data_IF_827931103899
#
_entry.id   IF_827931103899
#
_cell.length_a   1.000
_cell.length_b   1.000
_cell.length_c   1.000
_cell.angle_alpha   90.00
_cell.angle_beta   90.00
_cell.angle_gamma   90.00
#
_symmetry.space_group_name_H-M   'P 1'
#
loop_
_entity.id
_entity.type
_entity.pdbx_description
1 polymer ?
#
# COMPACT_ATOMS: atom_id res chain seq x y z
N UNK A 1 36.40 -15.00 20.11
CA UNK A 1 35.07 -14.41 18.45
C UNK A 1 33.69 -14.25 19.34
N UNK A 2 33.14 -13.47 19.58
CA UNK A 2 31.72 -13.50 20.09
C UNK A 2 30.90 -14.47 19.13
N UNK A 3 30.35 -15.40 19.00
CA UNK A 3 29.42 -16.10 18.15
C UNK A 3 27.89 -15.25 18.12
N UNK A 4 27.96 -14.15 17.18
CA UNK A 4 26.88 -13.04 16.56
C UNK A 4 25.60 -14.35 16.91
N UNK A 5 24.92 -14.75 17.62
CA UNK A 5 23.91 -15.75 17.70
C UNK A 5 23.02 -14.56 16.69
N UNK A 6 21.85 -15.55 15.68
CA UNK A 6 20.91 -14.98 14.86
C UNK A 6 19.74 -14.76 16.15
N UNK A 7 19.33 -13.59 16.48
CA UNK A 7 18.60 -13.31 17.74
C UNK A 7 17.24 -13.45 17.20
N UNK A 8 16.94 -13.81 15.53
CA UNK A 8 15.64 -13.88 15.09
C UNK A 8 15.48 -12.78 14.04
N UNK A 9 13.93 -12.95 13.25
CA UNK A 9 13.61 -11.83 12.60
C UNK A 9 12.75 -10.67 12.81
N UNK A 10 12.96 -9.54 13.04
CA UNK A 10 12.09 -8.53 13.25
C UNK A 10 11.30 -8.41 12.29
N UNK A 11 9.26 -8.08 12.93
CA UNK A 11 8.51 -7.82 11.31
C UNK A 11 8.38 -7.15 10.71
N UNK A 12 8.67 -7.58 9.32
CA UNK A 12 9.02 -6.68 8.29
C UNK A 12 7.88 -4.90 8.26
N UNK A 13 8.56 -4.06 8.29
CA UNK A 13 7.97 -2.68 8.13
C UNK A 13 7.14 -2.73 6.58
N UNK A 14 7.48 -3.20 5.52
CA UNK A 14 6.88 -3.33 4.43
C UNK A 14 6.84 -4.73 3.69
N UNK A 15 6.07 -4.74 2.57
CA UNK A 15 5.89 -6.38 2.44
C UNK A 15 6.53 -6.05 0.59
N UNK A 16 7.39 -7.11 0.59
CA UNK A 16 7.50 -7.80 -0.90
C UNK A 16 7.02 -8.23 -1.13
N UNK A 17 6.28 -7.75 -2.31
CA UNK A 17 5.31 -8.46 -3.57
C UNK A 17 6.29 -9.54 -4.43
N UNK A 18 5.92 -10.74 -4.45
CA UNK A 18 7.28 -11.70 -5.03
C UNK A 18 6.49 -12.94 -6.24
N UNK A 19 6.60 -12.73 -7.51
CA UNK A 19 6.15 -13.71 -8.15
C UNK A 19 5.89 -14.51 -7.62
N UNK A 20 4.87 -15.79 -7.56
CA UNK A 20 3.73 -16.85 -7.18
C UNK A 20 5.19 -17.74 -7.77
N UNK A 21 5.45 -17.89 -9.16
CA UNK A 21 6.33 -18.52 -9.91
C UNK A 21 7.69 -18.77 -9.26
N UNK A 22 8.06 -17.96 -8.44
CA UNK A 22 9.29 -18.02 -8.17
C UNK A 22 9.22 -18.64 -6.79
N UNK A 23 8.33 -19.05 -6.01
CA UNK A 23 8.14 -20.55 -5.34
C UNK A 23 7.52 -21.33 -5.86
N UNK A 24 6.55 -21.14 -6.38
CA UNK A 24 5.97 -22.45 -7.57
C UNK A 24 6.90 -23.05 -8.32
N UNK A 25 7.60 -22.66 -9.01
CA UNK A 25 8.02 -23.14 -10.27
C UNK A 25 9.76 -22.85 -10.18
N UNK A 26 10.35 -21.71 -9.54
CA UNK A 26 12.12 -21.84 -9.03
C UNK A 26 12.28 -22.28 -8.13
N UNK A 27 11.50 -22.05 -6.96
CA UNK A 27 12.38 -22.55 -5.70
C UNK A 27 11.68 -24.16 -5.67
N UNK A 28 10.93 -24.64 -6.09
CA UNK A 28 10.51 -25.96 -6.00
C UNK A 28 11.26 -26.60 -7.64
N UNK A 29 11.62 -26.49 -8.39
CA UNK A 29 12.70 -27.12 -9.52
C UNK A 29 13.92 -27.79 -9.00
N UNK A 30 13.83 -28.84 -8.89
CA UNK A 30 14.90 -29.81 -8.72
C UNK A 30 16.54 -29.02 -9.23
N UNK A 31 16.51 -28.71 -10.51
CA UNK A 31 17.85 -28.29 -10.60
C UNK A 31 17.87 -26.51 -10.79
N UNK A 32 17.60 -26.11 -9.01
CA UNK A 32 18.12 -24.59 -9.29
C UNK A 32 19.26 -24.93 -8.26
N UNK A 33 19.89 -24.29 -8.26
CA UNK A 33 21.25 -23.74 -7.04
C UNK A 33 21.19 -22.37 -6.45
N UNK A 34 21.57 -22.91 -5.14
CA UNK A 34 21.25 -22.06 -3.91
C UNK A 34 21.89 -20.37 -4.16
N UNK A 35 22.97 -20.25 -5.28
CA UNK A 35 23.72 -19.37 -6.08
C UNK A 35 22.40 -18.31 -6.91
N UNK A 36 21.95 -19.09 -7.92
CA UNK A 36 20.60 -18.59 -8.55
C UNK A 36 19.69 -18.16 -7.57
N UNK A 37 19.00 -18.73 -6.74
CA UNK A 37 17.74 -18.15 -5.61
C UNK A 37 18.37 -16.86 -5.18
N UNK A 38 19.72 -17.23 -4.55
CA UNK A 38 20.19 -15.77 -3.89
C UNK A 38 20.20 -14.79 -4.94
N UNK A 39 20.87 -14.91 -6.60
CA UNK A 39 20.58 -13.67 -7.11
C UNK A 39 18.81 -12.92 -7.47
N UNK A 40 18.19 -14.06 -7.85
CA UNK A 40 17.07 -13.76 -8.24
C UNK A 40 16.08 -13.15 -6.63
N UNK A 41 16.06 -13.80 -5.68
CA UNK A 41 15.76 -12.87 -4.53
C UNK A 41 16.52 -11.55 -4.50
N UNK A 42 17.56 -11.59 -4.68
CA UNK A 42 18.04 -10.12 -4.60
C UNK A 42 17.61 -9.12 -5.92
N UNK A 43 17.26 -9.78 -6.72
CA UNK A 43 17.17 -8.87 -8.17
C UNK A 43 15.41 -8.61 -7.42
N UNK A 44 14.41 -9.34 -7.03
CA UNK A 44 13.28 -9.30 -6.15
C UNK A 44 13.15 -8.35 -5.67
N UNK A 45 14.20 -8.38 -4.39
CA UNK A 45 13.84 -7.24 -3.37
C UNK A 45 14.11 -5.85 -3.78
N UNK A 46 15.16 -5.64 -4.56
CA UNK A 46 15.00 -4.37 -5.63
C UNK A 46 14.31 -3.84 -6.62
N UNK A 47 13.57 -4.68 -6.62
CA UNK A 47 12.71 -3.97 -8.12
C UNK A 47 11.35 -4.39 -7.27
N UNK A 48 10.71 -5.55 -7.01
CA UNK A 48 9.52 -5.30 -6.84
C UNK A 48 9.19 -5.08 -4.97
N UNK A 49 10.16 -5.10 -4.28
CA UNK A 49 10.34 -4.56 -2.87
C UNK A 49 10.58 -3.13 -2.68
N UNK A 50 10.52 -2.14 -3.79
CA UNK A 50 10.62 -0.83 -4.36
C UNK A 50 9.34 -0.21 -5.30
N UNK A 51 8.48 -1.40 -5.54
CA UNK A 51 7.85 -1.25 -6.84
C UNK A 51 7.87 -0.45 -7.78
N UNK A 52 8.86 -1.43 -8.12
CA UNK A 52 9.82 -0.82 -9.49
C UNK A 52 9.79 -2.17 -10.49
N UNK A 53 8.23 -3.05 -10.58
CA UNK A 53 8.61 -4.38 -10.96
C UNK A 53 9.02 -4.65 -12.16
N UNK A 54 8.86 -2.90 -13.21
CA UNK A 54 9.78 -3.48 -14.92
C UNK A 54 11.14 -3.34 -14.77
N UNK A 55 11.67 -2.55 -14.12
CA UNK A 55 12.78 -1.63 -14.36
C UNK A 55 14.09 -2.46 -13.99
N UNK A 56 15.27 -1.72 -14.93
CA UNK A 56 16.45 -2.49 -15.30
C UNK A 56 16.98 -2.19 -13.77
N UNK A 57 18.12 -3.22 -13.45
CA UNK A 57 18.74 -3.40 -12.35
C UNK A 57 20.78 -3.00 -13.19
N UNK A 58 21.21 -1.73 -12.96
CA UNK A 58 23.21 -1.83 -13.21
C UNK A 58 23.60 -2.53 -11.62
N UNK A 59 24.32 -3.22 -12.42
CA UNK A 59 25.37 -3.58 -10.93
C UNK A 59 26.43 -4.51 -11.55
N UNK A 60 27.51 -4.50 -10.90
CA UNK A 60 28.69 -4.97 -11.49
C UNK A 60 29.14 -6.02 -10.45
N UNK A 61 29.65 -7.23 -10.88
CA UNK A 61 30.16 -8.31 -10.53
C UNK A 61 30.43 -8.38 -8.90
N UNK A 62 31.46 -7.47 -8.04
CA UNK A 62 32.02 -7.32 -7.47
C UNK A 62 30.69 -6.98 -6.40
N UNK A 63 29.46 -5.97 -6.44
CA UNK A 63 28.64 -5.70 -6.03
C UNK A 63 27.64 -7.14 -5.96
N UNK A 64 27.09 -7.60 -6.65
CA UNK A 64 26.43 -9.15 -6.85
C UNK A 64 27.33 -9.78 -5.24
N UNK A 65 28.57 -10.14 -5.74
CA UNK A 65 29.24 -10.69 -4.86
C UNK A 65 29.16 -10.60 -3.29
N UNK A 66 29.21 -9.22 -3.09
CA UNK A 66 28.99 -8.44 -1.67
C UNK A 66 27.58 -8.80 -1.01
N UNK A 67 26.72 -8.50 -2.10
CA UNK A 67 24.89 -8.79 -1.65
C UNK A 67 24.65 -9.84 -1.26
N UNK A 68 25.17 -10.86 -2.03
CA UNK A 68 24.49 -12.30 -2.39
C UNK A 68 25.60 -12.94 -1.37
N UNK A 69 26.78 -12.67 -0.89
CA UNK A 69 28.24 -13.46 -0.27
C UNK A 69 28.84 -14.73 -0.89
N UNK A 70 28.67 -14.53 -2.54
CA UNK A 70 28.73 -15.51 -3.01
C UNK A 70 30.37 -15.01 -3.64
N UNK A 71 31.26 -16.35 -3.98
CA UNK A 71 32.41 -16.04 -4.88
C UNK A 71 31.88 -15.92 -6.56
N UNK A 72 33.18 -15.34 -6.80
CA UNK A 72 33.14 -14.69 -8.47
C UNK A 72 32.59 -15.57 -9.10
N UNK A 73 33.28 -16.91 -9.20
CA UNK A 73 32.76 -18.32 -10.03
C UNK A 73 31.41 -18.59 -9.53
N UNK A 74 30.78 -18.39 -8.45
CA UNK A 74 29.83 -19.16 -8.13
C UNK A 74 28.69 -17.87 -8.44
N UNK A 75 28.95 -16.37 -8.65
CA UNK A 75 27.74 -16.02 -9.67
C UNK A 75 27.93 -15.47 -10.88
N UNK A 76 29.39 -16.17 -11.39
CA UNK A 76 28.98 -16.15 -12.88
C UNK A 76 28.82 -17.18 -13.47
N UNK A 77 28.96 -18.64 -13.02
CA UNK A 77 27.86 -19.79 -13.13
C UNK A 77 26.31 -19.53 -13.21
N UNK A 78 25.93 -19.11 -11.79
CA UNK A 78 24.78 -18.72 -11.43
C UNK A 78 23.94 -17.98 -12.56
N UNK A 79 24.27 -16.38 -12.77
CA UNK A 79 24.25 -15.65 -13.81
C UNK A 79 24.26 -16.65 -15.22
N UNK A 80 25.15 -17.22 -15.84
CA UNK A 80 25.08 -17.86 -16.91
C UNK A 80 23.99 -19.03 -16.94
N UNK A 81 23.98 -19.72 -15.96
CA UNK A 81 21.95 -20.63 -16.03
C UNK A 81 21.13 -19.30 -15.99
N UNK A 82 21.08 -18.63 -14.69
CA UNK A 82 19.64 -17.36 -15.13
C UNK A 82 19.08 -17.20 -16.53
N UNK A 83 20.43 -17.06 -17.15
CA UNK A 83 20.19 -16.64 -18.89
C UNK A 83 19.59 -17.56 -19.62
N UNK A 84 20.45 -19.00 -19.17
CA UNK A 84 20.16 -19.87 -20.11
C UNK A 84 18.87 -20.95 -20.37
N UNK A 85 18.15 -20.39 -18.31
CA UNK A 85 17.06 -21.14 -18.26
C UNK A 85 15.66 -19.43 -18.10
N UNK A 86 15.87 -18.43 -18.72
CA UNK A 86 15.40 -17.07 -18.91
C UNK A 86 14.62 -16.55 -17.92
N UNK A 87 15.46 -17.07 -16.95
CA UNK A 87 14.68 -16.04 -15.59
C UNK A 87 15.29 -14.70 -15.44
N UNK A 88 16.25 -14.23 -15.95
CA UNK A 88 16.94 -13.28 -16.28
C UNK A 88 17.01 -12.65 -17.22
N UNK A 89 17.14 -11.66 -17.66
CA UNK A 89 17.21 -10.99 -19.30
C UNK A 89 18.65 -10.12 -18.95
N UNK A 90 19.17 -9.74 -19.93
CA UNK A 90 20.37 -8.84 -20.02
C UNK A 90 20.62 -8.23 -20.74
N UNK A 91 20.63 -7.06 -21.14
CA UNK A 91 20.87 -5.79 -22.80
C UNK A 91 21.99 -5.10 -22.31
N UNK A 92 22.50 -4.30 -23.36
CA UNK A 92 23.75 -3.35 -23.23
C UNK A 92 23.12 -2.22 -23.51
N UNK A 93 23.75 -1.06 -22.84
CA UNK A 93 22.61 0.14 -22.77
C UNK A 93 23.89 1.46 -22.96
N UNK A 94 24.51 1.72 -23.40
CA UNK A 94 25.48 2.98 -23.35
C UNK A 94 26.52 2.33 -22.56
N UNK A 95 26.95 1.27 -23.46
CA UNK A 95 28.36 0.56 -22.88
C UNK A 95 28.53 -0.20 -21.47
N UNK A 96 26.79 -0.33 -20.89
CA UNK A 96 26.80 -0.92 -19.21
C UNK A 96 25.88 -1.80 -19.42
N UNK A 97 26.04 -2.73 -18.79
CA UNK A 97 24.99 -4.21 -19.17
C UNK A 97 24.33 -3.70 -17.72
N UNK A 98 22.63 -3.75 -18.25
CA UNK A 98 21.37 -3.98 -17.28
C UNK A 98 20.95 -4.92 -17.13
N UNK A 99 20.28 -5.33 -16.22
CA UNK A 99 19.64 -6.52 -16.17
C UNK A 99 18.32 -6.98 -15.46
N UNK A 100 17.03 -7.51 -16.23
CA UNK A 100 15.75 -7.77 -15.37
C UNK A 100 15.45 -8.98 -15.25
N UNK A 101 14.08 -9.18 -14.19
CA UNK A 101 13.99 -10.50 -13.94
C UNK A 101 13.20 -10.58 -15.24
N UNK A 102 12.67 -11.65 -16.13
CA UNK A 102 11.63 -11.83 -17.02
C UNK A 102 10.50 -12.16 -16.68
N UNK A 103 9.46 -11.01 -16.44
CA UNK A 103 8.01 -11.06 -16.43
C UNK A 103 7.52 -11.20 -17.07
N UNK A 104 6.29 -11.69 -18.17
CA UNK A 104 5.49 -11.65 -19.07
C UNK A 104 4.48 -10.25 -19.07
N UNK A 105 4.29 -9.73 -17.67
CA UNK A 105 3.57 -8.57 -18.12
C UNK A 105 4.06 -7.37 -18.71
N UNK A 106 5.74 -7.27 -18.16
CA UNK A 106 6.71 -6.33 -17.86
C UNK A 106 7.60 -6.56 -19.46
N UNK A 107 7.29 -7.34 -20.54
CA UNK A 107 8.05 -7.47 -21.44
C UNK A 107 8.37 -6.49 -22.42
N UNK A 108 7.51 -5.85 -22.60
CA UNK A 108 7.29 -4.38 -23.31
C UNK A 108 8.56 -3.18 -22.63
N UNK A 109 8.24 -3.30 -21.24
CA UNK A 109 8.99 -2.20 -20.33
C UNK A 109 10.02 -1.82 -20.80
N UNK A 110 10.36 0.01 -20.92
CA UNK A 110 11.15 0.56 -21.30
C UNK A 110 12.99 -0.29 -20.24
N UNK A 111 13.81 -0.75 -21.34
CA UNK A 111 15.24 -0.92 -20.75
C UNK A 111 16.04 0.58 -20.01
N UNK A 112 16.02 1.88 -20.30
CA UNK A 112 16.39 3.17 -19.76
C UNK A 112 15.64 3.18 -18.47
N UNK A 113 14.39 2.78 -18.17
CA UNK A 113 13.79 3.18 -16.52
C UNK A 113 14.92 1.58 -15.77
N UNK A 114 16.15 3.00 -15.38
CA UNK A 114 16.50 2.08 -14.28
C UNK A 114 17.05 2.46 -12.95
N UNK A 115 16.81 1.64 -12.06
CA UNK A 115 16.75 1.75 -10.67
C UNK A 115 18.22 1.54 -9.85
N UNK A 116 18.86 2.58 -9.43
CA UNK A 116 20.12 3.05 -8.90
C UNK A 116 19.59 2.57 -7.60
N UNK A 117 19.54 1.36 -7.16
CA UNK A 117 19.83 0.72 -6.10
C UNK A 117 20.86 0.87 -4.68
N UNK A 118 22.26 0.88 -5.60
CA UNK A 118 22.86 1.77 -4.70
C UNK A 118 22.86 2.41 -3.49
N UNK A 119 22.57 4.00 -3.97
CA UNK A 119 21.90 5.02 -2.88
C UNK A 119 21.43 4.46 -2.28
N UNK A 120 20.07 3.81 -2.00
CA UNK A 120 19.46 2.96 -1.50
C UNK A 120 20.12 2.40 -0.65
N UNK A 121 20.80 1.64 -0.73
CA UNK A 121 21.81 0.41 0.68
C UNK A 121 22.78 1.49 0.85
N UNK A 122 23.28 2.44 0.34
CA UNK A 122 24.37 3.66 1.45
C UNK A 122 23.42 4.55 2.22
N UNK A 123 22.30 4.60 1.77
CA UNK A 123 21.08 5.43 3.25
C UNK A 123 20.84 4.52 4.02
N UNK A 124 20.36 3.13 3.93
CA UNK A 124 20.37 2.29 4.68
C UNK A 124 21.53 1.98 5.66
N UNK A 125 22.60 2.29 5.27
CA UNK A 125 24.09 1.72 6.27
C UNK A 125 24.18 2.79 7.03
N UNK A 126 24.18 3.77 6.41
CA UNK A 126 24.82 5.19 7.25
C UNK A 126 23.31 5.37 8.73
N UNK A 127 22.16 4.96 7.93
CA UNK A 127 21.06 5.34 8.99
C UNK A 127 21.10 3.79 10.14
N UNK A 128 21.59 2.61 9.54
CA UNK A 128 21.66 1.25 10.48
C UNK A 128 22.78 1.91 11.83
N UNK A 129 24.03 2.42 11.29
CA UNK A 129 24.88 2.92 11.40
C UNK A 129 25.08 4.07 12.60
N UNK A 130 23.51 4.96 12.78
CA UNK A 130 23.50 5.87 13.87
C UNK A 130 23.16 5.58 14.80
N UNK A 131 21.72 4.38 14.38
CA UNK A 131 21.15 3.90 15.65
C UNK A 131 22.08 2.90 16.01
N UNK A 132 23.24 1.94 15.99
CA UNK A 132 24.13 1.28 16.61
C UNK A 132 25.15 2.09 17.57
N UNK A 133 25.08 3.41 16.98
CA UNK A 133 26.19 4.34 17.67
C UNK A 133 25.56 5.18 19.15
N UNK A 134 23.95 5.75 19.13
CA UNK A 134 23.08 5.93 19.67
C UNK A 134 22.73 4.76 20.57
N UNK A 135 22.93 3.24 20.10
CA UNK A 135 22.80 2.69 21.83
C UNK A 135 23.51 2.07 22.73
N UNK A 136 25.20 2.10 21.68
CA UNK A 136 25.86 2.56 22.16
C UNK A 136 26.55 3.47 23.34
N UNK A 137 25.84 5.36 22.72
CA UNK A 137 25.85 6.01 24.00
C UNK A 137 24.98 5.52 24.96
N UNK A 138 23.67 4.75 25.09
CA UNK A 138 23.01 4.98 26.22
C UNK A 138 24.00 3.86 27.41
N UNK A 139 24.05 3.11 26.92
CA UNK A 139 24.83 1.77 27.50
C UNK A 139 26.23 2.06 28.40
N UNK A 140 26.66 2.99 28.00
CA UNK A 140 27.68 3.67 28.55
C UNK A 140 27.75 5.09 29.49
N UNK A 141 26.41 5.14 30.03
CA UNK A 141 25.90 5.24 31.34
C UNK A 141 25.46 4.85 32.65
N UNK A 142 25.69 3.42 32.96
CA UNK A 142 25.47 3.21 34.20
C UNK A 142 25.88 1.57 34.60
N UNK A 143 27.70 2.24 34.25
CA UNK A 143 28.43 1.78 35.39
C UNK A 143 29.68 2.51 36.03
N UNK A 144 29.29 2.91 37.38
CA UNK A 144 30.18 3.29 38.04
C UNK A 144 29.67 3.57 39.62
N UNK A 145 29.22 2.73 40.45
CA UNK A 145 29.32 3.49 41.77
C UNK A 145 29.00 2.24 42.50
N UNK A 146 30.25 1.35 43.09
CA UNK A 146 30.68 0.83 43.96
C UNK A 146 29.39 0.40 45.05
N UNK A 147 28.89 -1.16 45.74
CA UNK A 147 28.80 -1.63 46.87
C UNK A 147 28.01 -2.70 47.42
N UNK A 148 28.85 -4.22 47.88
CA UNK A 148 28.41 -5.01 48.60
C UNK A 148 26.75 -4.53 49.44
N UNK A 149 26.24 -5.62 49.27
CA UNK A 149 25.36 -6.15 50.20
C UNK A 149 24.99 -7.74 49.56
N UNK A 150 25.28 -8.57 50.77
CA UNK A 150 25.17 -10.13 51.19
C UNK A 150 23.98 -10.92 50.80
N UNK A 151 23.54 -11.83 50.18
CA UNK A 151 22.07 -12.33 49.76
C UNK A 151 21.47 -12.48 50.88
N UNK A 152 20.39 -12.39 51.29
CA UNK A 152 19.26 -12.73 52.29
C UNK A 152 17.59 -13.45 51.25
N UNK A 153 18.07 -14.46 51.99
CA UNK A 153 16.62 -15.47 51.22
C UNK A 153 15.59 -15.04 51.67
N UNK A 154 14.59 -15.67 50.34
CA UNK A 154 13.33 -16.28 50.18
C UNK A 154 12.67 -15.65 50.92
N UNK A 155 11.06 -14.94 50.30
CA UNK A 155 9.69 -15.08 50.86
C UNK A 155 8.59 -15.22 49.47
N UNK A 156 8.26 -16.31 49.43
CA UNK A 156 6.71 -16.25 48.51
C UNK A 156 5.70 -15.60 48.89
N UNK A 157 4.79 -15.18 48.40
CA UNK A 157 3.26 -15.18 48.40
C UNK A 157 3.13 -13.56 48.42
N UNK A 158 1.98 -13.28 48.09
CA UNK A 158 0.99 -13.62 47.57
C UNK A 158 0.05 -12.97 46.25
N UNK A 159 -0.48 -14.35 45.74
CA UNK A 159 -1.70 -14.15 44.83
C UNK A 159 -2.83 -13.41 45.51
N UNK A 160 -3.12 -12.04 44.96
CA UNK A 160 -4.37 -11.36 45.21
C UNK A 160 -4.59 -10.93 43.72
N UNK A 161 -5.78 -11.41 43.04
CA UNK A 161 -6.71 -11.38 42.49
C UNK A 161 -6.96 -9.68 41.64
N UNK A 162 -7.55 -10.72 40.23
CA UNK A 162 -7.66 -9.45 38.97
C UNK A 162 -8.42 -8.19 40.08
N UNK A 163 -8.51 -7.18 40.48
CA UNK A 163 -9.82 -6.51 40.15
C UNK A 163 -9.98 -5.27 39.10
N UNK A 164 -10.49 -5.22 38.77
CA UNK A 164 -11.31 -4.60 37.25
C UNK A 164 -11.34 -3.32 38.05
N UNK A 165 -10.82 -2.49 37.50
CA UNK A 165 -10.56 -0.64 37.47
C UNK A 165 -10.56 -0.05 36.56
N UNK A 166 -11.89 0.09 35.86
CA UNK A 166 -12.56 0.88 35.29
C UNK A 166 -13.03 2.01 36.15
N UNK A 167 -12.48 3.29 36.18
CA UNK A 167 -12.53 4.71 36.90
C UNK A 167 -11.53 5.02 37.37
N UNK A 168 -10.95 5.19 36.42
CA UNK A 168 -9.78 6.74 36.69
C UNK A 168 -10.15 7.63 35.48
N UNK A 169 -10.41 9.20 35.91
CA UNK A 169 -10.97 9.86 34.80
C UNK A 169 -9.47 10.36 34.19
N UNK A 170 -9.52 10.29 32.67
CA UNK A 170 -8.80 10.48 31.84
C UNK A 170 -8.34 12.18 32.14
N UNK A 171 -7.32 12.87 32.38
CA UNK A 171 -7.38 14.39 32.53
C UNK A 171 -7.31 14.83 30.72
N UNK A 172 -8.32 15.50 30.58
CA UNK A 172 -7.74 15.62 29.23
C UNK A 172 -6.36 16.48 29.02
N UNK A 173 -5.88 16.56 27.82
CA UNK A 173 -4.44 17.35 27.74
C UNK A 173 -4.28 17.57 26.49
N UNK A 174 -5.01 18.87 26.28
CA UNK A 174 -5.35 19.78 25.73
C UNK A 174 -3.92 19.89 24.30
N UNK A 175 -4.65 19.26 23.12
CA UNK A 175 -3.50 19.58 21.60
C UNK A 175 -4.11 20.78 21.11
N UNK A 176 -4.58 21.97 21.71
CA UNK A 176 -4.76 22.85 20.70
C UNK A 176 -3.92 23.85 21.15
N UNK A 177 -2.75 23.88 21.71
CA UNK A 177 -1.45 25.33 21.16
C UNK A 177 -0.65 24.87 20.15
N UNK A 178 -0.52 23.55 19.54
CA UNK A 178 0.63 23.57 18.05
C UNK A 178 -0.45 23.46 17.01
N UNK A 179 -1.90 23.13 17.26
CA UNK A 179 -3.03 23.41 15.43
C UNK A 179 -3.14 25.31 15.46
N UNK A 180 -3.19 25.95 16.48
CA UNK A 180 -3.65 27.28 16.38
C UNK A 180 -2.77 27.87 16.08
N UNK A 181 -0.91 27.43 16.02
CA UNK A 181 0.03 28.41 15.69
C UNK A 181 0.51 27.95 13.93
N UNK A 182 -0.15 27.16 13.12
CA UNK A 182 -0.18 26.87 12.11
C UNK A 182 -1.85 27.61 10.94
N UNK A 183 -2.37 27.21 11.93
CA UNK A 183 -3.75 27.78 11.14
C UNK A 183 -3.47 29.48 11.62
N UNK A 184 -2.97 30.04 12.37
CA UNK A 184 -3.14 31.81 12.34
C UNK A 184 -1.98 32.06 11.36
N UNK A 185 -0.88 31.14 10.83
CA UNK A 185 0.16 31.89 10.13
C UNK A 185 -0.05 31.55 8.59
N UNK A 186 -1.17 30.70 8.20
CA UNK A 186 -1.93 30.28 7.07
C UNK A 186 -3.35 31.70 6.94
N UNK A 187 -4.13 31.81 8.30
CA UNK A 187 -4.72 32.66 7.90
C UNK A 187 -4.72 34.23 7.58
N UNK A 188 -3.22 34.47 8.77
CA UNK A 188 -2.98 36.31 7.60
C UNK A 188 -2.28 36.19 6.83
N UNK A 189 -1.77 35.26 5.85
CA UNK A 189 -1.80 35.11 4.53
C UNK A 189 -2.77 35.38 3.76
N UNK A 190 -4.04 35.16 4.00
CA UNK A 190 -5.13 35.22 3.10
C UNK A 190 -5.64 36.83 3.54
N UNK A 191 -5.65 37.21 4.50
CA UNK A 191 -5.83 38.51 4.92
C UNK A 191 -5.82 39.51 3.87
N UNK A 192 -4.50 39.45 3.27
CA UNK A 192 -3.52 40.57 2.34
C UNK A 192 -3.47 40.35 1.05
N UNK A 193 -4.64 39.52 1.04
CA UNK A 193 -5.13 39.33 -0.88
C UNK A 193 -6.55 39.79 -1.49
N UNK A 194 -7.42 39.86 -0.20
CA UNK A 194 -8.69 39.96 -0.23
C UNK A 194 -8.88 41.28 -0.85
N UNK A 195 -8.19 42.55 -0.32
CA UNK A 195 -7.77 43.98 -0.45
C UNK A 195 -7.11 44.70 -1.84
N UNK A 196 -6.35 43.81 -2.87
CA UNK A 196 -5.91 44.10 -3.82
C UNK A 196 -6.56 43.88 -4.97
N UNK A 197 -7.76 44.67 -5.43
CA UNK A 197 -8.42 45.08 -6.81
C UNK A 197 -7.54 45.32 -8.04
N UNK A 198 -6.81 44.08 -8.43
CA UNK A 198 -6.23 44.17 -9.28
C UNK A 198 -6.52 43.22 -10.42
N UNK A 199 -7.10 43.04 -12.13
CA UNK A 199 -7.40 41.84 -12.67
C UNK A 199 -6.06 41.34 -13.57
N UNK A 200 -4.76 41.26 -12.24
CA UNK A 200 -3.73 40.17 -13.08
C UNK A 200 -3.90 38.60 -12.82
N UNK A 201 -4.15 38.20 -13.78
CA UNK A 201 -4.64 36.50 -13.80
C UNK A 201 -3.59 35.91 -13.30
N UNK A 202 -3.40 35.69 -11.58
CA UNK A 202 -1.97 35.14 -11.31
C UNK A 202 -2.30 33.45 -11.78
N UNK A 203 -0.82 33.35 -12.48
CA UNK A 203 -0.71 31.95 -13.22
C UNK A 203 -0.58 30.75 -12.35
N UNK A 204 -1.32 29.59 -12.49
CA UNK A 204 -0.92 28.84 -11.60
C UNK A 204 0.20 28.33 -11.07
N UNK A 205 1.41 28.63 -11.68
CA UNK A 205 2.79 28.15 -11.26
C UNK A 205 2.91 29.44 -10.67
N UNK A 206 3.11 30.59 -10.29
CA UNK A 206 3.53 31.50 -9.68
C UNK A 206 2.34 31.14 -8.21
N UNK A 207 1.27 30.98 -8.38
CA UNK A 207 0.67 30.71 -7.00
C UNK A 207 1.35 29.60 -6.69
N UNK A 208 1.98 28.52 -7.33
CA UNK A 208 2.55 27.33 -6.62
C UNK A 208 3.82 27.89 -5.70
N UNK A 209 4.45 28.53 -6.68
CA UNK A 209 5.84 28.75 -5.98
C UNK A 209 5.48 29.65 -4.54
N UNK A 210 4.75 30.93 -4.93
CA UNK A 210 4.50 31.50 -3.78
C UNK A 210 4.20 31.07 -2.17
N UNK A 211 2.85 29.73 -2.52
CA UNK A 211 2.06 29.67 -1.83
C UNK A 211 2.43 28.33 -1.26
N UNK A 212 2.46 27.14 -1.65
CA UNK A 212 2.93 25.92 -1.46
C UNK A 212 3.99 25.10 -1.23
N UNK A 213 5.18 25.83 -2.23
CA UNK A 213 6.41 24.97 -2.36
C UNK A 213 7.18 26.33 -3.26
N UNK A 214 8.30 26.77 -2.44
CA UNK A 214 8.91 27.67 -3.52
C UNK A 214 10.48 27.08 -3.97
N UNK A 215 10.69 25.38 -3.59
CA UNK A 215 11.80 24.95 -4.37
C UNK A 215 11.06 24.11 -5.82
N UNK A 216 10.24 24.05 -5.60
CA UNK A 216 9.50 23.18 -7.11
C UNK A 216 10.55 23.23 -8.04
N UNK A 217 10.37 22.00 -8.86
CA UNK A 217 11.36 21.16 -9.82
C UNK A 217 10.49 21.86 -10.97
N UNK A 218 11.76 22.63 -12.06
CA UNK A 218 11.27 22.99 -13.40
C UNK A 218 10.60 22.11 -14.35
N UNK A 219 10.73 20.84 -14.57
CA UNK A 219 9.77 19.84 -14.62
C UNK A 219 8.39 20.04 -14.57
N UNK A 220 7.73 20.04 -12.95
CA UNK A 220 6.54 20.15 -12.50
C UNK A 220 5.98 21.54 -12.95
N UNK A 221 6.63 22.86 -12.84
CA UNK A 221 6.33 23.77 -13.28
C UNK A 221 5.92 24.06 -14.83
N UNK A 222 6.41 23.52 -15.31
CA UNK A 222 6.29 22.99 -17.25
C UNK A 222 5.28 22.39 -17.14
N UNK A 223 4.75 21.01 -16.45
CA UNK A 223 3.58 20.41 -16.54
C UNK A 223 2.54 21.30 -16.31
N UNK A 224 2.49 22.36 -14.93
CA UNK A 224 1.53 22.95 -14.76
C UNK A 224 0.96 23.91 -15.47
N UNK A 225 1.89 24.67 -16.45
CA UNK A 225 1.91 25.28 -17.98
C UNK A 225 1.72 24.19 -19.01
N UNK A 226 1.42 23.29 -19.30
CA UNK A 226 0.68 22.16 -19.86
C UNK A 226 -1.00 22.01 -19.35
N UNK A 227 -0.87 22.24 -18.05
CA UNK A 227 -2.04 22.25 -17.63
C UNK A 227 -3.14 23.16 -18.18
N UNK A 228 -2.79 24.26 -17.89
CA UNK A 228 -3.16 25.71 -18.16
C UNK A 228 -3.57 26.20 -19.48
N UNK A 229 -2.70 25.09 -20.13
CA UNK A 229 -3.74 25.34 -21.82
C UNK A 229 -5.04 24.25 -22.00
N UNK A 230 -4.86 23.23 -21.19
CA UNK A 230 -6.13 22.76 -21.54
C UNK A 230 -7.34 22.83 -20.44
N UNK A 231 -7.00 23.39 -19.20
CA UNK A 231 -8.47 23.93 -18.48
C UNK A 231 -8.51 24.83 -17.61
N UNK A 232 -9.02 25.72 -17.26
CA UNK A 232 -9.17 27.63 -17.02
C UNK A 232 -8.31 27.39 -15.92
N UNK A 233 -7.72 28.41 -15.80
CA UNK A 233 -6.37 28.71 -14.38
C UNK A 233 -6.88 28.65 -13.26
N UNK A 234 -8.19 28.87 -13.09
CA UNK A 234 -9.00 28.93 -11.72
C UNK A 234 -9.08 27.71 -11.52
N UNK A 235 -9.31 27.02 -12.19
CA UNK A 235 -9.55 25.34 -11.87
C UNK A 235 -8.44 24.98 -11.68
N UNK A 236 -7.21 24.63 -12.19
CA UNK A 236 -5.86 24.79 -12.02
C UNK A 236 -5.75 24.69 -10.61
N UNK A 237 -5.87 25.93 -10.20
CA UNK A 237 -5.03 26.57 -8.86
C UNK A 237 -6.23 26.42 -7.85
N UNK A 238 -7.22 25.71 -8.18
CA UNK A 238 -8.15 24.96 -6.50
C UNK A 238 -7.79 23.81 -7.27
N UNK A 239 -7.38 22.99 -7.54
CA UNK A 239 -7.41 21.52 -7.98
C UNK A 239 -5.82 21.82 -6.77
N UNK A 240 -4.62 22.53 -7.19
CA UNK A 240 -3.31 22.38 -6.40
C UNK A 240 -4.03 23.15 -4.62
N UNK A 241 -4.61 23.97 -4.83
CA UNK A 241 -5.28 24.03 -2.92
C UNK A 241 -5.73 23.01 -2.34
N UNK A 242 -6.66 22.10 -3.14
CA UNK A 242 -6.96 20.42 -2.43
C UNK A 242 -5.55 19.43 -2.67
N UNK A 243 -4.90 19.63 -3.65
CA UNK A 243 -3.94 18.75 -3.35
C UNK A 243 -3.00 18.86 -2.05
N UNK A 244 -2.54 20.15 -2.04
CA UNK A 244 -1.93 20.80 -0.84
C UNK A 244 -2.70 20.52 0.99
N UNK A 245 -4.11 20.65 0.80
CA UNK A 245 -4.53 20.54 2.13
C UNK A 245 -4.53 18.94 1.82
N UNK A 246 -4.49 17.79 1.29
CA UNK A 246 -5.04 16.62 1.36
C UNK A 246 -3.35 15.53 1.44
N UNK A 247 -2.43 16.48 1.38
CA UNK A 247 -1.04 16.45 1.63
C UNK A 247 -0.43 15.47 0.31
N UNK A 248 -1.02 15.73 -0.64
CA UNK A 248 -0.95 14.20 -1.87
C UNK A 248 0.90 13.86 -1.55
N UNK A 249 1.24 12.67 -1.89
CA UNK A 249 2.21 12.13 -2.33
C UNK A 249 3.27 12.49 -3.66
N UNK A 250 1.65 12.93 -4.41
CA UNK A 250 2.22 12.94 -5.73
C UNK A 250 1.12 13.68 -6.22
N UNK A 251 1.90 15.51 -5.96
CA UNK A 251 1.18 16.20 -6.15
C UNK A 251 0.10 16.22 -7.45
N UNK A 252 1.54 16.23 -8.76
CA UNK A 252 0.84 16.40 -10.05
C UNK A 252 -0.20 15.41 -10.34
N UNK A 253 0.01 13.91 -10.15
CA UNK A 253 -0.96 12.83 -10.37
C UNK A 253 -2.18 13.38 -9.74
N UNK A 254 -2.84 14.21 -8.82
CA UNK A 254 -3.68 14.15 -7.67
C UNK A 254 -3.62 15.63 -8.60
N UNK A 255 -3.43 16.12 -8.60
CA UNK A 255 -4.26 17.36 -9.80
C UNK A 255 -5.01 17.01 -10.94
N UNK A 256 -3.99 16.55 -11.28
CA UNK A 256 -4.29 16.29 -13.26
C UNK A 256 -5.97 14.93 -13.05
N UNK A 257 -5.90 14.09 -11.63
CA UNK A 257 -6.93 13.34 -11.56
C UNK A 257 -8.25 14.16 -11.13
N UNK A 258 -8.19 14.78 -10.16
CA UNK A 258 -9.04 15.95 -10.23
C UNK A 258 -10.09 16.75 -11.29
N UNK A 259 -8.56 17.45 -12.16
CA UNK A 259 -9.39 18.12 -13.46
C UNK A 259 -9.93 17.51 -14.01
N UNK A 260 -9.34 16.15 -14.45
CA UNK A 260 -10.06 15.07 -15.62
C UNK A 260 -11.53 14.67 -15.08
N UNK A 261 -11.63 14.69 -13.48
CA UNK A 261 -12.80 14.29 -13.12
C UNK A 261 -13.90 15.33 -13.26
N UNK A 262 -13.32 16.81 -13.00
CA UNK A 262 -14.04 17.96 -12.95
C UNK A 262 -14.33 17.93 -14.44
N UNK A 263 -13.81 17.82 -15.79
CA UNK A 263 -13.99 17.82 -16.73
C UNK A 263 -15.06 17.04 -17.29
N UNK A 264 -14.72 15.74 -16.33
CA UNK A 264 -15.70 14.56 -16.80
C UNK A 264 -17.31 14.80 -16.31
N UNK A 265 -17.05 15.96 -15.26
CA UNK A 265 -18.60 15.89 -14.80
C UNK A 265 -18.94 17.69 -15.39
N UNK A 266 -18.48 17.87 -16.31
CA UNK A 266 -18.56 19.43 -16.77
C UNK A 266 -18.19 20.30 -16.50
N UNK A 267 -17.68 20.47 -15.35
CA UNK A 267 -17.60 21.68 -14.31
C UNK A 267 -16.66 22.91 -14.74
N UNK A 268 -17.32 23.89 -14.93
CA UNK A 268 -16.16 25.07 -15.42
C UNK A 268 -15.85 26.79 -14.50
N UNK A 269 -16.95 26.65 -13.41
CA UNK A 269 -17.15 27.55 -12.59
C UNK A 269 -16.72 27.09 -11.30
N UNK A 270 -16.27 27.78 -10.25
CA UNK A 270 -16.58 27.74 -8.93
C UNK A 270 -17.58 27.19 -8.27
N UNK A 271 -18.47 27.72 -8.75
CA UNK A 271 -20.05 27.32 -7.97
C UNK A 271 -20.11 25.83 -8.50
N UNK A 272 -19.56 25.67 -9.55
CA UNK A 272 -19.72 23.83 -10.41
C UNK A 272 -19.33 23.11 -9.43
N UNK A 273 -18.12 23.33 -9.08
CA UNK A 273 -16.98 22.68 -7.98
C UNK A 273 -17.46 22.57 -6.55
N UNK A 274 -18.16 23.67 -6.16
CA UNK A 274 -19.41 23.22 -4.71
C UNK A 274 -20.54 22.52 -4.90
N UNK A 275 -20.97 22.57 -5.98
CA UNK A 275 -22.39 21.56 -6.52
C UNK A 275 -21.58 20.41 -6.76
N UNK A 276 -20.62 20.16 -7.79
CA UNK A 276 -19.93 18.38 -7.43
C UNK A 276 -19.85 17.45 -6.26
N UNK A 277 -19.29 19.16 -5.41
CA UNK A 277 -18.48 18.45 -4.22
C UNK A 277 -19.89 17.79 -3.32
N UNK A 278 -20.99 18.92 -3.03
CA UNK A 278 -22.15 18.21 -2.35
C UNK A 278 -22.76 17.24 -2.65
N UNK A 279 -22.79 16.89 -4.08
CA UNK A 279 -22.95 15.47 -4.65
C UNK A 279 -22.50 14.46 -4.60
N UNK A 280 -21.23 14.46 -4.93
CA UNK A 280 -20.13 13.57 -4.10
C UNK A 280 -20.08 13.21 -3.08
N UNK A 281 -20.56 14.12 -2.01
CA UNK A 281 -20.11 13.69 -0.46
C UNK A 281 -21.69 13.07 -0.14
N UNK A 282 -22.53 13.07 -0.93
CA UNK A 282 -24.22 12.71 -0.71
C UNK A 282 -23.68 11.25 -0.79
N UNK A 283 -23.21 10.91 -2.06
CA UNK A 283 -23.23 9.59 -2.96
C UNK A 283 -22.43 8.58 -2.29
N UNK A 284 -21.52 9.07 -1.07
CA UNK A 284 -20.18 8.32 -0.75
C UNK A 284 -21.15 8.17 0.96
N UNK A 285 -21.66 8.85 1.40
CA UNK A 285 -22.60 8.59 2.19
C UNK A 285 -24.25 7.45 2.05
N UNK A 286 -24.29 7.54 1.01
CA UNK A 286 -25.52 6.27 0.57
C UNK A 286 -24.95 5.06 0.16
N UNK A 287 -23.27 5.14 -0.29
CA UNK A 287 -22.95 3.49 -0.90
C UNK A 287 -21.99 2.94 0.47
N UNK A 288 -21.81 3.89 1.71
CA UNK A 288 -21.37 3.46 2.91
C UNK A 288 -22.40 2.95 3.56
N UNK A 289 -23.70 2.64 3.44
CA UNK A 289 -24.95 2.15 3.85
C UNK A 289 -25.08 0.75 3.05
N UNK A 290 -25.09 0.72 1.69
CA UNK A 290 -25.19 -0.16 1.05
C UNK A 290 -24.60 -1.28 0.98
N UNK A 291 -22.81 -0.96 0.56
CA UNK A 291 -22.16 -1.58 1.21
C UNK A 291 -21.62 -2.80 2.69
N UNK A 292 -22.58 -1.88 3.70
CA UNK A 292 -22.27 -2.64 4.90
C UNK A 292 -23.42 -3.59 4.63
N UNK A 293 -24.56 -3.85 3.69
CA UNK A 293 -25.63 -4.96 3.66
C UNK A 293 -25.48 -6.23 2.33
N UNK A 294 -24.29 -5.82 2.34
CA UNK A 294 -23.66 -6.92 1.13
C UNK A 294 -22.81 -7.70 1.18
N UNK A 295 -21.98 -7.29 2.13
CA UNK A 295 -20.25 -7.93 2.81
C UNK A 295 -20.36 -9.06 3.90
N UNK A 296 -21.59 -10.13 3.50
CA UNK A 296 -21.21 -10.79 4.81
C UNK A 296 -20.97 -12.07 3.50
N UNK A 297 -19.99 -12.84 3.17
CA UNK A 297 -19.01 -13.62 2.49
C UNK A 297 -19.75 -15.30 3.39
N UNK A 298 -21.19 -15.28 2.25
CA UNK A 298 -21.86 -16.39 2.63
C UNK A 298 -20.76 -17.88 2.44
N UNK A 299 -20.24 -18.18 3.24
CA UNK A 299 -19.11 -19.83 2.68
C UNK A 299 -20.51 -20.88 2.15
N UNK A 300 -20.39 -20.90 0.99
CA UNK A 300 -20.68 -22.31 0.31
C UNK A 300 -20.18 -23.46 0.91
N UNK A 301 -20.58 -24.20 1.76
CA UNK A 301 -19.50 -25.54 2.23
C UNK A 301 -20.17 -26.29 0.40
N UNK A 302 -19.12 -27.15 -0.11
CA UNK A 302 -18.92 -28.29 -1.00
C UNK A 302 -19.56 -29.08 -0.19
N UNK A 303 -21.21 -29.69 -0.31
CA UNK A 303 -22.08 -30.22 0.01
C UNK A 303 -21.32 -31.35 -0.94
N UNK A 304 -21.54 -32.80 -0.51
CA UNK A 304 -21.50 -33.74 -1.41
C UNK A 304 -22.70 -33.58 -2.06
N UNK A 305 -22.61 -34.92 -3.19
CA UNK A 305 -23.97 -34.26 -4.55
C UNK A 305 -25.15 -35.07 -4.23
N UNK A 306 -24.93 -36.43 -3.11
CA UNK A 306 -26.42 -36.77 -2.71
C UNK A 306 -27.07 -36.03 -1.79
N UNK A 307 -26.53 -34.80 -0.72
CA UNK A 307 -27.22 -34.31 0.18
C UNK A 307 -27.83 -32.47 -0.99
N UNK A 308 -27.89 -32.59 -2.03
CA UNK A 308 -28.67 -31.69 -2.64
C UNK A 308 -29.95 -32.14 -3.15
N UNK A 309 -31.07 -31.44 -2.28
CA UNK A 309 -32.39 -31.31 -2.48
C UNK A 309 -32.63 -31.01 -3.71
N UNK A 310 -33.29 -31.67 -4.86
CA UNK A 310 -33.33 -30.90 -6.17
C UNK A 310 -34.47 -30.21 -5.93
N UNK A 311 -33.96 -28.92 -6.31
CA UNK A 311 -35.10 -27.82 -6.18
C UNK A 311 -35.09 -27.70 -7.60
N UNK A 312 -35.92 -28.28 -8.76
CA UNK A 312 -36.67 -28.39 -9.58
C UNK A 312 -36.93 -27.21 -10.09
N UNK A 313 -36.97 -25.51 -11.04
CA UNK A 313 -37.71 -24.96 -11.08
C UNK A 313 -38.39 -25.32 -11.81
N UNK A 314 -39.91 -25.74 -11.09
CA UNK A 314 -41.22 -25.44 -11.25
C UNK A 314 -42.29 -23.71 -11.51
N UNK A 315 -41.88 -23.90 -12.64
CA UNK A 315 -42.65 -22.51 -13.25
C UNK A 315 -44.29 -22.85 -12.85
N UNK A 316 -44.76 -22.70 -12.02
CA UNK A 316 -46.39 -22.89 -12.57
C UNK A 316 -47.08 -21.58 -11.08
N UNK A 317 -47.48 -20.79 -12.47
CA UNK A 317 -48.72 -20.18 -12.31
C UNK A 317 -49.64 -21.33 -12.00
N UNK A 318 -50.23 -21.32 -10.73
CA UNK A 318 -51.42 -21.87 -10.61
C UNK A 318 -52.10 -21.51 -9.03
N UNK A 319 -53.48 -20.28 -9.78
CA UNK A 319 -54.35 -19.80 -8.75
C UNK A 319 -55.14 -21.05 -8.12
N UNK A 320 -55.03 -21.44 -6.94
CA UNK A 320 -55.82 -22.65 -6.72
C UNK A 320 -57.67 -22.93 -6.92
N UNK A 321 -57.49 -24.29 -7.23
CA UNK A 321 -58.49 -24.85 -7.21
C UNK A 321 -58.25 -26.48 -7.21
N UNK A 322 -57.90 -27.15 -6.42
CA UNK A 322 -58.07 -28.72 -6.12
C UNK A 322 -59.90 -29.16 -6.93
N UNK A 323 -59.70 -29.80 -7.87
CA UNK A 323 -60.74 -30.21 -8.27
C UNK A 323 -61.30 -31.14 -7.11
N UNK A 324 -62.63 -31.21 -6.93
CA UNK A 324 -63.70 -32.18 -5.91
C UNK A 324 -63.41 -33.30 -5.89
N UNK A 325 -62.70 -34.36 -7.35
CA UNK A 325 -62.51 -35.41 -7.53
C UNK A 325 -61.19 -36.18 -6.82
N UNK A 326 -60.03 -34.99 -6.99
CA UNK A 326 -58.85 -35.59 -6.00
C UNK A 326 -59.06 -35.33 -4.49
N UNK A 327 -59.80 -34.62 -4.07
CA UNK A 327 -60.69 -34.87 -2.59
C UNK A 327 -61.43 -36.40 -1.72
N UNK A 328 -62.25 -36.69 -3.03
CA UNK A 328 -63.38 -37.86 -3.00
C UNK A 328 -61.77 -38.87 -3.06
N UNK A 329 -61.28 -38.94 -3.89
CA UNK A 329 -59.90 -39.95 -3.92
C UNK A 329 -59.30 -39.88 -2.74
N UNK A 330 -58.68 -38.86 -2.16
CA UNK A 330 -57.78 -39.05 -1.03
C UNK A 330 -58.53 -39.27 0.01
N UNK A 331 -60.12 -39.23 0.31
CA UNK A 331 -60.87 -39.52 1.04
C UNK A 331 -60.90 -40.90 1.64
N UNK A 332 -61.57 -41.73 0.15
CA UNK A 332 -61.27 -42.94 0.04
C UNK A 332 -60.13 -43.66 -0.01
N UNK A 333 -58.64 -42.91 -0.41
CA UNK A 333 -57.41 -43.51 0.42
C UNK A 333 -56.98 -43.64 2.28
N UNK A 334 -57.51 -42.27 2.46
CA UNK A 334 -57.72 -42.18 4.08
C UNK A 334 -58.43 -43.60 4.83
N UNK A 335 -59.37 -43.68 4.17
CA UNK A 335 -60.70 -44.86 5.01
C UNK A 335 -60.30 -46.23 4.78
N UNK A 336 -59.48 -46.33 3.41
CA UNK A 336 -58.59 -47.56 3.40
C UNK A 336 -57.51 -48.04 4.25
N UNK A 337 -57.03 -47.07 4.95
CA UNK A 337 -55.83 -47.25 5.50
C UNK A 337 -56.56 -47.06 7.35
N UNK A 338 -57.54 -46.30 7.42
CA UNK A 338 -58.43 -46.54 8.88
C UNK A 338 -59.06 -47.77 9.13
N UNK A 339 -58.51 -48.55 9.00
CA UNK A 339 -59.02 -50.13 9.39
C UNK A 339 -58.16 -50.89 10.59
N UNK A 340 -58.42 -50.78 11.58
CA UNK A 340 -58.50 -51.44 12.77
C UNK A 340 -57.30 -51.35 13.63
#
# INVERSE_FOLDING_TARGET
MSKNTFEGFTAPTSHTQTPNEFYDEILLSKRITIAEVKIIGFMIRHTFGWNRHGNSLKFTYSEIQKATSLGREAVNNALKKCFEKNYIQRKEINGKFAYRLNIKDFADYPWELTFEWQKVNKKLKEANADEEEKKEQFENRTIESSSKIEPIAVRKSNQLQFENRTDLKAVSIDTTEANESLNTSLNTSLNTISSSSSKNAISPSNFYLKQINPNASTYFLNKLKTLETKYSSLLVIEAIKRSAEAEAKHPFAYINRILEKWNAANVHNLEDINEYEKKHNNSRKTNKVVTKRYSKTVRTELAPGWLKEENTPSTVEDNGQASEDERKRLDEVLKKYKRD
#
